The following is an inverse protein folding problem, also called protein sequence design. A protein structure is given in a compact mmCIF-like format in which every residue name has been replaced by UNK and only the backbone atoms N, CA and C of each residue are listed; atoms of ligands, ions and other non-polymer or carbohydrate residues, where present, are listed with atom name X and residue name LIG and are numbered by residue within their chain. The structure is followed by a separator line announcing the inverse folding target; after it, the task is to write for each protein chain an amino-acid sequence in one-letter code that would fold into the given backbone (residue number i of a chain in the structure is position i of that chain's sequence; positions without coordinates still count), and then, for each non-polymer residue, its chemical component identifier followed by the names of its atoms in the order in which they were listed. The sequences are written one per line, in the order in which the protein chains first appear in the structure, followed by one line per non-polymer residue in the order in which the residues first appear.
data_IF_244735839092
#
_entry.id   IF_244735839092
#
_cell.length_a   1.000
_cell.length_b   1.000
_cell.length_c   1.000
_cell.angle_alpha   90.00
_cell.angle_beta   90.00
_cell.angle_gamma   90.00
#
_symmetry.space_group_name_H-M   'P 1'
#
loop_
_entity.id
_entity.type
_entity.pdbx_description
1 polymer ?
#
# COMPACT_ATOMS: atom_id res chain seq x y z
N UNK A 1 58.63 -19.35 -1.24
CA UNK A 1 57.59 -20.34 -1.94
C UNK A 1 56.06 -20.34 -1.43
N UNK A 2 55.61 -19.45 -2.20
CA UNK A 2 53.79 -19.38 -1.56
C UNK A 2 53.76 -18.76 -3.09
N UNK A 3 52.70 -19.58 -3.78
CA UNK A 3 51.83 -19.50 -5.03
C UNK A 3 51.09 -20.57 -5.74
N UNK A 4 50.22 -21.01 -4.38
CA UNK A 4 49.77 -22.12 -5.04
C UNK A 4 48.22 -22.30 -3.54
N UNK A 5 47.49 -21.09 -3.82
CA UNK A 5 46.27 -20.80 -3.29
C UNK A 5 45.11 -19.96 -4.14
N UNK A 6 45.75 -19.41 -5.11
CA UNK A 6 45.01 -18.73 -6.51
C UNK A 6 44.44 -19.97 -7.25
N UNK A 7 44.41 -20.96 -7.41
CA UNK A 7 43.80 -21.83 -8.35
C UNK A 7 42.51 -22.48 -8.26
N UNK A 8 42.46 -22.20 -7.03
CA UNK A 8 41.52 -23.06 -6.21
C UNK A 8 39.87 -22.84 -6.51
N UNK A 9 40.14 -21.23 -5.81
CA UNK A 9 39.24 -20.46 -5.98
C UNK A 9 38.33 -20.04 -7.35
N UNK A 10 38.64 -20.34 -8.23
CA UNK A 10 38.42 -20.00 -10.21
C UNK A 10 37.39 -21.01 -10.47
N UNK A 11 37.59 -22.30 -9.82
CA UNK A 11 36.49 -23.63 -10.30
C UNK A 11 34.95 -23.87 -9.56
N UNK A 12 35.19 -22.87 -8.36
CA UNK A 12 33.82 -22.81 -7.67
C UNK A 12 32.33 -22.45 -8.28
N UNK A 13 32.50 -21.18 -9.20
CA UNK A 13 31.31 -20.34 -9.68
C UNK A 13 30.82 -21.07 -10.65
N UNK A 14 31.41 -21.74 -11.63
CA UNK A 14 30.75 -22.79 -12.77
C UNK A 14 29.84 -23.41 -12.60
N UNK A 15 29.72 -24.43 -11.32
CA UNK A 15 28.52 -25.35 -11.14
C UNK A 15 27.28 -24.73 -11.03
N UNK A 16 27.77 -23.25 -10.71
CA UNK A 16 26.06 -22.67 -10.04
C UNK A 16 24.66 -22.38 -11.46
N UNK A 17 25.25 -22.09 -12.61
CA UNK A 17 24.79 -21.93 -13.59
C UNK A 17 24.29 -22.83 -14.52
N UNK A 18 24.30 -24.46 -14.29
CA UNK A 18 23.53 -25.71 -14.79
C UNK A 18 22.09 -25.75 -14.45
N UNK A 19 21.78 -24.41 -12.76
CA UNK A 19 20.56 -24.73 -12.87
C UNK A 19 18.82 -23.71 -13.14
N UNK A 20 19.33 -24.14 -14.87
CA UNK A 20 18.08 -23.40 -15.83
C UNK A 20 16.93 -24.15 -14.81
N UNK A 21 16.20 -23.36 -13.83
CA UNK A 21 15.10 -23.61 -13.55
C UNK A 21 13.96 -23.42 -14.79
N UNK A 22 13.88 -24.89 -15.25
CA UNK A 22 12.46 -24.38 -16.32
C UNK A 22 11.07 -24.15 -15.66
N UNK A 23 11.39 -23.05 -15.93
CA UNK A 23 9.90 -22.25 -16.02
C UNK A 23 9.15 -22.83 -16.74
N UNK A 24 8.37 -24.37 -16.29
CA UNK A 24 7.27 -24.90 -16.85
C UNK A 24 5.86 -23.89 -16.75
N UNK A 25 6.14 -23.15 -17.65
CA UNK A 25 4.72 -22.27 -17.82
C UNK A 25 3.57 -23.34 -18.49
N UNK A 26 2.87 -23.94 -17.49
CA UNK A 26 1.35 -24.49 -17.34
C UNK A 26 1.08 -23.73 -17.95
N UNK A 27 0.66 -23.35 -19.35
CA UNK A 27 -0.71 -22.37 -19.92
C UNK A 27 -1.89 -22.38 -19.19
N UNK A 28 -1.73 -21.51 -17.87
CA UNK A 28 -3.57 -21.19 -16.84
C UNK A 28 -3.76 -20.62 -17.87
N UNK A 29 -5.07 -21.01 -18.75
CA UNK A 29 -5.83 -20.12 -19.55
C UNK A 29 -6.97 -19.92 -18.58
N UNK A 30 -6.71 -18.34 -18.09
CA UNK A 30 -7.62 -17.62 -17.49
C UNK A 30 -8.67 -17.19 -17.87
N UNK A 31 -9.66 -17.72 -18.28
CA UNK A 31 -10.44 -17.00 -18.62
C UNK A 31 -11.13 -15.92 -17.71
N UNK A 32 -11.18 -14.90 -18.14
CA UNK A 32 -11.40 -13.73 -17.57
C UNK A 32 -13.11 -13.45 -17.22
N UNK A 33 -13.50 -14.76 -16.28
CA UNK A 33 -14.76 -14.39 -15.47
C UNK A 33 -14.91 -13.06 -14.94
N UNK A 34 -15.84 -12.23 -15.68
CA UNK A 34 -15.89 -10.94 -15.49
C UNK A 34 -16.37 -10.96 -13.92
N UNK A 35 -15.75 -10.52 -12.75
CA UNK A 35 -15.99 -10.10 -11.88
C UNK A 35 -15.88 -8.66 -11.37
N UNK A 36 -16.70 -7.96 -11.79
CA UNK A 36 -17.18 -6.48 -11.50
C UNK A 36 -17.16 -6.33 -9.56
N UNK A 37 -15.89 -5.90 -9.50
CA UNK A 37 -15.67 -5.62 -8.20
C UNK A 37 -17.12 -4.49 -7.65
N UNK A 38 -18.35 -4.60 -6.81
CA UNK A 38 -19.12 -4.45 -6.69
C UNK A 38 -18.72 -3.34 -5.49
N UNK A 39 -17.91 -2.32 -6.34
CA UNK A 39 -17.55 -0.47 -5.35
C UNK A 39 -18.75 -0.47 -4.62
N UNK A 40 -19.32 -0.40 -3.87
CA UNK A 40 -20.27 0.12 -2.51
C UNK A 40 -19.61 0.76 -2.72
N UNK A 41 -19.51 2.36 -3.09
CA UNK A 41 -19.40 3.84 -2.64
C UNK A 41 -19.80 4.00 -1.38
N UNK A 42 -19.00 3.98 -0.73
CA UNK A 42 -19.12 4.73 0.58
C UNK A 42 -19.37 6.07 0.75
N UNK A 43 -20.47 6.54 1.13
CA UNK A 43 -20.70 7.82 0.94
C UNK A 43 -19.07 8.65 2.17
N UNK A 44 -18.65 9.20 1.42
CA UNK A 44 -17.42 9.68 2.20
C UNK A 44 -18.04 10.97 2.96
N UNK A 45 -18.46 10.66 4.66
CA UNK A 45 -19.24 12.05 5.42
C UNK A 45 -17.85 13.33 4.88
N UNK A 46 -18.16 14.23 4.73
CA UNK A 46 -17.24 15.35 4.99
C UNK A 46 -17.69 15.57 6.06
N UNK A 47 -16.27 15.85 7.07
CA UNK A 47 -16.74 16.77 8.42
C UNK A 47 -15.72 17.45 8.36
N UNK A 48 -16.57 19.14 8.84
CA UNK A 48 -15.51 20.30 8.75
C UNK A 48 -15.98 20.71 10.48
N UNK A 49 -14.64 20.51 11.00
CA UNK A 49 -14.40 21.75 12.35
C UNK A 49 -14.81 22.63 12.39
N UNK A 50 -15.10 22.76 13.18
CA UNK A 50 -15.72 24.34 13.26
C UNK A 50 -15.32 24.64 14.78
N UNK A 51 -14.29 25.77 14.99
CA UNK A 51 -13.75 25.82 16.67
C UNK A 51 -14.72 26.66 17.39
N UNK A 52 -14.36 26.60 18.61
CA UNK A 52 -15.11 27.11 19.63
C UNK A 52 -15.24 28.78 19.36
N UNK A 53 -15.99 29.27 19.69
CA UNK A 53 -16.37 30.72 19.32
C UNK A 53 -17.41 31.59 20.65
N UNK A 54 -17.71 32.64 20.56
CA UNK A 54 -18.12 33.15 21.21
C UNK A 54 -19.39 33.86 20.22
N UNK A 55 -20.36 33.61 20.25
CA UNK A 55 -21.93 33.86 19.50
C UNK A 55 -22.64 34.82 20.20
N UNK A 56 -22.91 35.97 19.67
CA UNK A 56 -23.47 36.87 19.99
C UNK A 56 -25.28 36.96 19.91
N UNK A 57 -25.98 36.70 20.94
CA UNK A 57 -27.39 36.28 21.16
C UNK A 57 -28.01 37.33 21.82
N UNK A 58 -29.19 37.75 21.74
CA UNK A 58 -30.31 38.74 22.16
C UNK A 58 -30.22 38.90 23.59
N UNK A 59 -29.60 38.04 24.32
CA UNK A 59 -29.14 37.87 26.00
C UNK A 59 -27.83 38.20 25.92
N UNK A 60 -26.93 38.30 25.32
CA UNK A 60 -25.36 38.76 25.81
C UNK A 60 -24.55 37.60 24.72
N UNK A 61 -23.32 37.39 24.69
CA UNK A 61 -22.50 36.89 24.66
C UNK A 61 -22.71 35.29 25.30
N UNK A 62 -22.61 34.19 24.29
CA UNK A 62 -22.85 33.17 24.82
C UNK A 62 -21.77 32.44 23.92
N UNK A 63 -21.05 31.45 24.62
CA UNK A 63 -19.74 30.71 24.55
C UNK A 63 -20.34 29.24 23.53
N UNK A 64 -19.87 28.99 22.39
CA UNK A 64 -19.93 27.86 21.80
C UNK A 64 -19.18 26.68 21.83
N UNK A 65 -18.82 26.19 22.13
CA UNK A 65 -17.42 24.76 22.37
C UNK A 65 -17.55 24.06 20.76
N UNK A 66 -16.59 24.07 20.44
CA UNK A 66 -16.42 23.89 19.13
C UNK A 66 -16.86 21.96 18.55
N UNK A 67 -16.97 22.05 17.61
CA UNK A 67 -17.90 21.03 17.18
C UNK A 67 -17.50 20.33 15.74
N UNK A 68 -17.86 19.22 15.27
CA UNK A 68 -17.63 18.66 13.73
C UNK A 68 -19.51 18.60 13.31
N UNK A 69 -19.70 19.38 11.82
CA UNK A 69 -20.51 19.85 11.26
C UNK A 69 -20.65 18.81 10.20
N UNK A 70 -21.34 18.10 9.45
CA UNK A 70 -21.51 17.01 8.35
C UNK A 70 -21.85 17.77 7.04
N UNK A 71 -21.07 18.17 6.39
CA UNK A 71 -20.99 19.18 5.01
C UNK A 71 -21.51 18.22 3.50
#
# INVERSE_FOLDING_TARGET
MKRIIVGTLIALPLVFSAFSTQASAAEIIVRPGGHRPNVVARRVVHQKWIPAHWENTRRGRHWVPGHYERV
#
